data_IF_861950829485
#
_entry.id   IF_861950829485
#
_cell.length_a   1.000
_cell.length_b   1.000
_cell.length_c   1.000
_cell.angle_alpha   90.00
_cell.angle_beta   90.00
_cell.angle_gamma   90.00
#
_symmetry.space_group_name_H-M   'P 1'
#
loop_
_entity.id
_entity.type
_entity.pdbx_description
1 polymer ?
#
# COMPACT_ATOMS: atom_id res chain seq x y z
N UNK A 1 7.15 -4.53 19.35
CA UNK A 1 7.65 -5.07 17.62
C UNK A 1 6.99 -5.77 17.09
N UNK A 2 5.73 -5.78 16.71
CA UNK A 2 5.10 -7.03 16.15
C UNK A 2 5.88 -8.01 15.23
N UNK A 3 5.99 -9.18 15.60
CA UNK A 3 6.98 -10.20 14.85
C UNK A 3 6.32 -10.67 13.53
N UNK A 4 6.79 -9.93 12.22
CA UNK A 4 6.46 -10.18 10.75
C UNK A 4 6.39 -11.52 10.79
N UNK A 5 5.40 -12.76 11.41
CA UNK A 5 5.96 -14.20 11.32
C UNK A 5 4.75 -14.43 9.41
N UNK A 6 4.96 -15.68 9.65
CA UNK A 6 4.34 -15.68 8.47
C UNK A 6 2.66 -15.64 8.15
N UNK A 7 2.33 -16.08 9.89
CA UNK A 7 0.80 -16.12 10.12
C UNK A 7 0.23 -14.53 9.41
N UNK A 8 1.72 -13.62 10.28
CA UNK A 8 0.66 -11.80 10.16
C UNK A 8 1.27 -11.73 8.33
N UNK A 9 2.01 -12.18 7.87
CA UNK A 9 2.32 -12.26 6.59
C UNK A 9 0.57 -12.56 5.62
N UNK A 10 0.05 -13.89 5.98
CA UNK A 10 -0.90 -14.45 5.65
C UNK A 10 -2.39 -13.68 5.80
N UNK A 11 -2.43 -13.30 7.15
CA UNK A 11 -3.51 -12.18 7.67
C UNK A 11 -3.30 -11.27 6.65
N UNK A 12 -2.16 -10.35 6.34
CA UNK A 12 -2.15 -9.29 5.59
C UNK A 12 -2.57 -9.40 4.08
N UNK A 13 -2.10 -10.46 3.70
CA UNK A 13 -2.15 -11.07 2.36
C UNK A 13 -3.90 -11.40 1.81
N UNK A 14 -4.61 -12.18 3.08
CA UNK A 14 -6.04 -12.01 2.96
C UNK A 14 -6.99 -10.70 3.36
N UNK A 15 -6.52 -10.00 4.20
CA UNK A 15 -6.91 -8.96 3.62
C UNK A 15 -6.97 -7.80 2.52
N UNK A 16 -5.79 -8.48 1.91
CA UNK A 16 -5.26 -7.09 0.66
C UNK A 16 -6.62 -7.82 -0.32
N UNK A 17 -6.80 -9.22 -0.52
CA UNK A 17 -7.26 -10.06 -1.02
C UNK A 17 -8.87 -9.55 -1.00
N UNK A 18 -9.67 -9.83 0.30
CA UNK A 18 -10.54 -8.96 0.45
C UNK A 18 -11.05 -7.97 -0.30
N UNK A 19 -9.98 -6.68 0.42
CA UNK A 19 -10.48 -5.31 -0.52
C UNK A 19 -10.59 -5.07 -1.92
N UNK A 20 -9.59 -6.00 -2.51
CA UNK A 20 -9.46 -5.95 -3.96
C UNK A 20 -11.26 -6.94 -4.31
N UNK A 21 -11.21 -7.70 -3.53
CA UNK A 21 -12.73 -8.37 -4.18
C UNK A 21 -14.32 -7.62 -3.87
N UNK A 22 -13.97 -6.78 -2.69
CA UNK A 22 -14.90 -5.97 -2.50
C UNK A 22 -15.12 -4.16 -3.19
N UNK A 23 -14.02 -4.26 -4.37
CA UNK A 23 -13.87 -3.51 -5.74
C UNK A 23 -14.14 -4.39 -6.95
N UNK A 24 -14.78 -5.78 -6.70
CA UNK A 24 -14.85 -6.55 -7.98
C UNK A 24 -13.68 -6.62 -8.84
N UNK A 25 -12.16 -6.47 -7.88
CA UNK A 25 -10.97 -6.92 -8.69
C UNK A 25 -10.45 -8.37 -8.07
N UNK A 26 -9.48 -9.30 -8.69
CA UNK A 26 -9.06 -10.07 -8.09
C UNK A 26 -7.48 -10.16 -8.22
N UNK A 27 -7.13 -9.96 -7.52
CA UNK A 27 -5.36 -10.15 -7.34
C UNK A 27 -4.72 -11.24 -8.28
N UNK A 28 -4.05 -11.31 -8.83
CA UNK A 28 -3.63 -11.92 -9.88
C UNK A 28 -2.07 -12.93 -9.94
N UNK A 29 -1.36 -11.58 -9.53
CA UNK A 29 -0.17 -11.55 -9.25
C UNK A 29 0.61 -10.76 -8.08
N UNK A 30 1.65 -11.64 -7.33
CA UNK A 30 2.28 -11.04 -6.53
C UNK A 30 3.76 -10.74 -6.98
N UNK A 31 4.47 -9.50 -6.87
CA UNK A 31 5.80 -9.48 -7.09
C UNK A 31 6.51 -8.84 -5.94
N UNK A 32 7.71 -9.64 -5.27
CA UNK A 32 8.14 -9.44 -3.95
C UNK A 32 9.70 -9.22 -3.84
N UNK A 33 9.85 -9.29 -2.78
CA UNK A 33 11.62 -9.41 -2.35
C UNK A 33 11.98 -10.91 -2.27
N UNK A 34 12.89 -11.55 -2.24
CA UNK A 34 13.13 -12.43 -1.58
C UNK A 34 13.04 -13.02 -0.15
N UNK A 35 12.83 -11.76 0.91
CA UNK A 35 13.16 -11.88 2.20
C UNK A 35 11.51 -13.05 2.74
N UNK A 36 11.12 -12.47 3.18
CA UNK A 36 9.69 -13.55 3.97
C UNK A 36 8.72 -13.76 3.09
N UNK A 37 8.63 -13.23 1.71
CA UNK A 37 7.40 -13.78 0.95
C UNK A 37 8.19 -14.74 0.22
N UNK A 38 9.18 -15.55 0.25
CA UNK A 38 9.92 -16.26 -0.35
C UNK A 38 9.76 -17.59 0.56
N UNK A 39 8.88 -17.61 1.45
CA UNK A 39 8.80 -18.47 2.45
C UNK A 39 7.49 -19.58 1.82
N UNK A 40 7.62 -20.72 2.13
CA UNK A 40 7.10 -22.19 1.10
C UNK A 40 5.58 -21.76 1.60
N UNK A 41 5.17 -21.28 3.33
CA UNK A 41 3.66 -21.42 3.48
C UNK A 41 3.36 -20.18 2.60
N UNK A 42 4.04 -19.05 2.44
CA UNK A 42 3.29 -17.95 1.49
C UNK A 42 3.22 -18.46 0.13
N UNK A 43 4.38 -18.66 -0.38
CA UNK A 43 4.47 -19.30 -1.47
C UNK A 43 2.82 -20.49 -2.25
N UNK A 44 2.96 -21.28 -1.52
CA UNK A 44 1.97 -21.76 -1.39
C UNK A 44 0.13 -21.51 -1.44
N UNK A 45 0.18 -20.78 -0.21
CA UNK A 45 -1.10 -19.94 -0.10
C UNK A 45 -1.33 -18.76 -1.57
N UNK A 46 -0.42 -18.38 -1.62
CA UNK A 46 -0.48 -17.65 -3.01
C UNK A 46 -1.23 -18.75 -4.40
N UNK A 47 -0.42 -20.03 -4.93
CA UNK A 47 -0.58 -20.81 -5.38
C UNK A 47 -2.24 -21.69 -5.86
N UNK A 48 -2.48 -21.86 -4.25
CA UNK A 48 -3.55 -22.47 -4.44
C UNK A 48 -4.82 -21.77 -4.15
N UNK A 49 -4.76 -20.14 -4.09
CA UNK A 49 -5.74 -19.45 -4.99
C UNK A 49 -5.51 -19.08 -6.33
N UNK A 50 -4.73 -19.74 -7.06
CA UNK A 50 -4.48 -19.51 -8.81
C UNK A 50 -3.97 -18.58 -9.03
N UNK A 51 -3.08 -18.02 -8.36
CA UNK A 51 -2.05 -16.39 -8.19
C UNK A 51 -0.69 -17.06 -8.36
N UNK A 52 0.10 -16.36 -8.80
CA UNK A 52 1.15 -16.18 -9.19
C UNK A 52 1.79 -15.07 -8.54
N UNK A 53 3.40 -15.74 -7.83
CA UNK A 53 4.06 -14.99 -7.37
C UNK A 53 5.61 -14.82 -7.93
N UNK A 54 6.45 -13.40 -8.41
CA UNK A 54 7.17 -13.70 -8.80
C UNK A 54 8.69 -12.73 -7.85
N UNK A 55 9.48 -13.06 -7.90
CA UNK A 55 10.50 -12.33 -6.89
C UNK A 55 11.49 -11.30 -7.73
N UNK A 56 12.16 -10.32 -6.94
CA UNK A 56 13.01 -9.67 -7.85
C UNK A 56 14.58 -10.52 -8.03
N UNK A 57 15.56 -9.99 -8.51
CA UNK A 57 16.74 -10.91 -8.76
C UNK A 57 17.35 -10.53 -7.55
N UNK A 58 18.68 -11.51 -7.39
CA UNK A 58 18.98 -11.26 -6.45
C UNK A 58 20.39 -9.95 -6.90
N UNK A 59 20.38 -9.00 -5.51
CA UNK A 59 20.79 -7.73 -5.78
C UNK A 59 20.14 -6.57 -6.74
N UNK A 60 19.21 -6.55 -7.05
CA UNK A 60 18.34 -5.44 -7.90
C UNK A 60 17.32 -5.49 -7.21
N UNK A 61 17.69 -4.23 -5.80
CA UNK A 61 17.03 -3.82 -5.18
C UNK A 61 15.58 -2.44 -5.89
N UNK A 62 16.71 -2.43 -7.45
CA UNK A 62 15.77 -1.26 -8.21
C UNK A 62 14.48 -1.53 -8.86
N UNK A 63 14.26 -2.91 -8.63
CA UNK A 63 13.35 -4.03 -8.92
C UNK A 63 12.30 -3.83 -8.38
N UNK A 64 12.87 -3.17 -7.29
CA UNK A 64 10.96 -2.42 -5.96
C UNK A 64 10.86 -1.02 -5.49
N UNK A 65 11.81 -0.31 -6.60
CA UNK A 65 11.59 0.88 -6.62
C UNK A 65 10.65 1.50 -6.59
N UNK A 66 9.57 1.31 -7.08
CA UNK A 66 8.23 1.87 -7.12
C UNK A 66 7.48 1.50 -5.95
N UNK A 67 7.71 0.38 -5.00
CA UNK A 67 7.57 0.32 -3.30
C UNK A 67 8.02 0.95 -2.42
N UNK A 68 9.33 0.76 -2.69
CA UNK A 68 10.21 1.61 -1.95
C UNK A 68 9.80 3.35 -2.01
N UNK A 69 9.86 3.98 -2.97
CA UNK A 69 9.51 5.04 -3.11
C UNK A 69 7.90 5.40 -2.81
N UNK A 70 6.59 4.62 -3.20
CA UNK A 70 5.91 4.18 -2.11
C UNK A 70 5.39 4.70 -0.65
N UNK A 71 6.37 4.24 -0.30
CA UNK A 71 7.24 3.70 1.35
C UNK A 71 7.19 5.07 2.04
N UNK A 72 8.11 5.70 1.52
CA UNK A 72 9.32 6.88 1.30
C UNK A 72 8.21 8.12 1.71
N UNK A 73 7.16 7.79 1.01
CA UNK A 73 6.03 8.98 0.26
C UNK A 73 5.14 8.76 1.69
N UNK A 74 5.08 8.26 1.79
CA UNK A 74 3.78 7.49 2.82
C UNK A 74 4.28 7.74 4.38
N UNK A 75 5.81 7.30 4.54
CA UNK A 75 6.77 7.71 5.80
C UNK A 75 6.96 9.50 6.27
N UNK A 76 7.06 9.98 5.00
CA UNK A 76 7.81 11.08 5.32
C UNK A 76 6.69 12.11 5.07
N UNK A 77 5.33 11.59 4.48
CA UNK A 77 3.98 12.35 4.43
C UNK A 77 3.31 12.47 5.83
N UNK A 78 3.30 11.31 6.31
CA UNK A 78 2.79 10.81 7.62
C UNK A 78 3.78 11.62 9.07
N UNK A 79 5.42 11.65 8.82
CA UNK A 79 6.40 12.51 9.61
C UNK A 79 5.76 14.18 9.52
N UNK A 80 5.29 14.22 8.55
CA UNK A 80 4.90 16.10 8.39
C UNK A 80 3.61 16.15 8.67
N UNK A 81 2.61 15.63 8.45
CA UNK A 81 1.19 15.53 9.48
C UNK A 81 1.55 15.42 10.97
N UNK A 82 2.24 14.76 11.97
CA UNK A 82 2.14 14.64 12.56
C UNK A 82 2.89 15.84 13.52
N UNK A 83 4.35 16.48 12.76
CA UNK A 83 5.05 17.75 13.36
C UNK A 83 4.28 18.42 12.84
N UNK A 84 3.33 18.81 12.04
CA UNK A 84 2.14 19.98 11.72
C UNK A 84 1.00 20.27 13.00
N UNK A 85 0.42 18.92 13.22
CA UNK A 85 -0.66 18.59 14.44
C UNK A 85 0.29 19.09 15.69
N UNK A 86 1.67 18.40 15.77
CA UNK A 86 2.14 18.63 17.25
C UNK A 86 2.43 19.86 17.29
N UNK A 87 2.77 20.99 16.32
CA UNK A 87 3.00 22.13 16.49
C UNK A 87 1.34 22.72 16.97
N UNK A 88 0.50 22.97 15.78
CA UNK A 88 -0.86 23.07 16.34
C UNK A 88 -1.84 22.96 17.78
N UNK A 89 -1.15 21.59 17.90
CA UNK A 89 -2.18 20.91 19.30
C UNK A 89 -0.88 20.04 20.14
N UNK A 90 0.50 20.59 20.75
CA UNK A 90 1.58 20.05 21.37
C UNK A 90 1.03 19.48 21.87
N UNK A 91 -0.70 19.14 23.15
CA UNK A 91 -0.97 18.69 24.13
C UNK A 91 -1.67 17.42 23.75
N UNK A 92 -2.06 17.12 22.32
CA UNK A 92 -3.12 16.06 22.03
C UNK A 92 -2.57 15.43 21.10
N UNK A 93 -1.60 15.37 19.76
CA UNK A 93 -0.59 15.14 18.98
C UNK A 93 0.81 13.94 20.02
N UNK A 94 0.52 13.01 19.21
CA UNK A 94 1.60 12.24 19.96
C UNK A 94 2.25 11.38 19.27
N UNK A 95 2.61 10.16 19.34
CA UNK A 95 3.39 9.20 18.91
C UNK A 95 2.61 7.98 18.33
N UNK A 96 1.36 8.17 19.01
CA UNK A 96 0.27 7.04 18.97
C UNK A 96 -0.44 7.33 17.38
N UNK A 97 -0.33 8.37 17.53
CA UNK A 97 -1.61 8.95 16.18
C UNK A 97 -0.48 8.72 14.90
N UNK A 98 0.70 8.17 14.48
CA UNK A 98 1.47 7.27 13.63
C UNK A 98 0.18 6.91 12.50
N UNK A 99 0.33 5.32 12.76
CA UNK A 99 -1.18 5.11 12.21
C UNK A 99 -2.27 5.70 11.61
N UNK A 100 -2.32 6.56 12.25
CA UNK A 100 -3.82 7.77 11.17
C UNK A 100 -2.94 8.72 10.57
N UNK A 101 -1.91 9.02 10.58
CA UNK A 101 -0.81 9.87 9.66
C UNK A 101 -0.72 9.26 8.46
N UNK A 102 -0.02 7.72 8.64
CA UNK A 102 -0.11 7.54 7.54
C UNK A 102 -1.13 7.11 6.47
N UNK A 103 -2.37 6.92 6.98
CA UNK A 103 -3.58 5.93 6.72
C UNK A 103 -3.80 7.28 5.94
N UNK A 104 -3.92 8.64 6.42
CA UNK A 104 -4.48 9.81 5.85
C UNK A 104 -3.78 10.25 4.97
N UNK A 105 -2.30 10.11 4.92
CA UNK A 105 -1.32 10.46 3.73
C UNK A 105 -2.20 9.39 2.36
N UNK A 106 -2.26 8.29 2.92
CA UNK A 106 -2.67 6.60 1.98
C UNK A 106 -3.78 7.05 0.97
N UNK A 107 -4.56 7.81 2.11
CA UNK A 107 -6.21 8.13 1.59
C UNK A 107 -6.06 9.22 0.43
N UNK A 108 -5.59 10.26 0.74
CA UNK A 108 -4.88 11.38 0.22
C UNK A 108 -4.14 10.96 -1.41
N UNK A 109 -3.53 10.41 -1.62
CA UNK A 109 -2.30 9.67 -2.21
C UNK A 109 -3.51 9.03 -3.63
N UNK A 110 -4.68 8.39 -2.38
CA UNK A 110 -5.70 7.87 -3.55
C UNK A 110 -6.22 8.57 -3.67
N UNK A 111 -6.69 9.34 -3.34
CA UNK A 111 -7.95 10.34 -4.14
C UNK A 111 -7.57 11.48 -4.53
N UNK A 112 -6.23 11.89 -4.45
CA UNK A 112 -5.96 13.05 -5.13
C UNK A 112 -5.00 13.20 -6.18
N UNK A 113 -4.32 12.04 -5.96
CA UNK A 113 -3.20 11.83 -7.37
C UNK A 113 -3.49 11.52 -8.71
N UNK A 114 -3.47 12.39 -9.52
CA UNK A 114 -4.01 11.50 -10.65
C UNK A 114 -3.26 11.05 -11.92
N UNK A 115 -3.34 10.64 -12.75
CA UNK A 115 -2.31 10.01 -13.84
C UNK A 115 -2.41 10.96 -15.02
N UNK A 116 -1.86 10.59 -15.63
CA UNK A 116 -2.05 11.77 -17.17
C UNK A 116 -2.94 11.09 -17.72
N UNK A 117 -4.13 10.09 -17.41
CA UNK A 117 -5.77 9.90 -17.75
C UNK A 117 -6.35 10.92 -17.22
N UNK A 118 -5.89 11.71 -16.24
CA UNK A 118 -6.80 11.95 -15.43
C UNK A 118 -7.57 11.25 -14.55
N UNK A 119 -7.07 10.38 -13.88
CA UNK A 119 -7.95 8.96 -13.21
C UNK A 119 -6.94 9.12 -11.74
N UNK A 120 -7.70 8.80 -10.73
CA UNK A 120 -7.03 8.34 -9.57
C UNK A 120 -6.78 7.01 -9.27
N UNK A 121 -5.94 6.58 -8.47
CA UNK A 121 -6.03 5.23 -7.98
C UNK A 121 -7.26 4.80 -7.57
N UNK A 122 -8.00 5.15 -6.73
CA UNK A 122 -9.25 4.82 -6.15
C UNK A 122 -10.28 4.87 -7.59
N UNK A 123 -10.80 5.72 -8.14
CA UNK A 123 -11.28 5.17 -9.35
C UNK A 123 -11.20 4.46 -10.45
N UNK A 124 -9.50 4.47 -10.87
CA UNK A 124 -9.44 2.79 -11.12
C UNK A 124 -9.59 1.82 -10.70
N UNK A 125 -9.48 1.80 -9.10
CA UNK A 125 -10.01 0.41 -8.31
C UNK A 125 -11.50 0.40 -8.83
N UNK A 126 -12.32 1.35 -8.18
CA UNK A 126 -13.65 0.90 -8.09
C UNK A 126 -14.27 1.38 -9.79
N UNK A 127 -13.67 1.65 -10.40
CA UNK A 127 -14.23 1.42 -11.95
C UNK A 127 -15.02 2.92 -11.91
N UNK A 128 -14.85 3.95 -11.41
CA UNK A 128 -15.72 5.09 -11.57
C UNK A 128 -14.98 6.60 -12.38
N UNK A 129 -15.79 6.75 -13.25
CA UNK A 129 -14.94 7.93 -13.62
C UNK A 129 -15.48 8.90 -12.66
N UNK A 130 -14.24 9.79 -12.88
CA UNK A 130 -14.28 11.34 -11.95
C UNK A 130 -14.57 12.92 -13.28
N UNK A 131 -15.77 12.66 -12.92
CA UNK A 131 -16.70 13.71 -13.67
C UNK A 131 -15.77 14.92 -13.28
N UNK A 132 -15.22 15.57 -13.58
CA UNK A 132 -15.21 16.94 -13.13
C UNK A 132 -13.44 17.96 -12.92
N UNK A 133 -12.46 17.22 -13.41
CA UNK A 133 -11.42 17.66 -13.12
C UNK A 133 -11.32 18.36 -14.71
N UNK A 134 -11.13 19.59 -14.94
CA UNK A 134 -10.57 20.30 -16.24
C UNK A 134 -9.16 19.48 -16.52
N UNK A 135 -8.69 19.19 -17.74
CA UNK A 135 -7.47 18.88 -18.06
C UNK A 135 -7.49 20.43 -18.51
N UNK A 136 -5.80 20.83 -17.79
CA UNK A 136 -4.70 21.95 -17.73
C UNK A 136 -4.15 21.55 -18.90
#
# INVERSE_FOLDING_TARGET
MRDLSLTETLLAKSEMDKVMAQAGRTVKHYHADKGRFSDNGFVDAVNGKDQKITFCGVGTHHQNGIIENKNKILTTGGRTLLLHGRRMWPKMIDEMFWTFAIKAVAERLNSLQVDLTGQTPESILHGVEIEGIPRQ
#
